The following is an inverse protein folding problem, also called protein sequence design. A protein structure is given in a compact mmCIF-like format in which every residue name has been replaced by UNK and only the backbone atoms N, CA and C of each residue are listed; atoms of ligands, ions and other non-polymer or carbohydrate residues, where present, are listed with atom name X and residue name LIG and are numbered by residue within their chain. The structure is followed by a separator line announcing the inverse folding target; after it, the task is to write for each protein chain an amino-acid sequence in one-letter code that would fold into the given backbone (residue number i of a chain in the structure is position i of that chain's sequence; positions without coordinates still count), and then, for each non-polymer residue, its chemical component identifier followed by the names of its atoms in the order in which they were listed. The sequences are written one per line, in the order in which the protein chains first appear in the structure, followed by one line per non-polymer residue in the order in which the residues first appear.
data_IF_277304683248
#
_entry.id   IF_277304683248
#
_cell.length_a   1.000
_cell.length_b   1.000
_cell.length_c   1.000
_cell.angle_alpha   90.00
_cell.angle_beta   90.00
_cell.angle_gamma   90.00
#
_symmetry.space_group_name_H-M   'P 1'
#
loop_
_entity.id
_entity.type
_entity.pdbx_description
1 polymer ?
#
# COMPACT_ATOMS: atom_id res chain seq x y z
N UNK A 1 26.70 -10.28 22.76
CA UNK A 1 27.26 -8.99 21.82
C UNK A 1 25.58 -7.89 22.30
N UNK A 2 26.10 -6.65 23.07
CA UNK A 2 25.09 -5.78 23.55
C UNK A 2 24.73 -4.90 21.87
N UNK A 3 23.53 -4.98 20.93
CA UNK A 3 22.78 -4.34 20.20
C UNK A 3 23.17 -2.81 20.65
N UNK A 4 24.06 -2.00 20.35
CA UNK A 4 24.13 -0.50 20.36
C UNK A 4 22.95 -0.01 19.31
N UNK A 5 21.88 0.38 20.26
CA UNK A 5 20.84 1.12 19.24
C UNK A 5 21.83 2.55 18.60
N UNK A 6 21.86 1.90 17.01
CA UNK A 6 22.59 3.23 16.77
C UNK A 6 21.52 4.14 16.76
N UNK A 7 21.32 5.78 17.25
CA UNK A 7 21.13 6.88 17.06
C UNK A 7 20.69 6.94 15.35
N UNK A 8 19.15 7.53 15.20
CA UNK A 8 18.91 8.47 14.48
C UNK A 8 19.50 9.05 13.81
N UNK A 9 19.65 9.29 12.82
CA UNK A 9 20.23 10.36 11.83
C UNK A 9 19.34 11.43 11.68
N UNK A 10 19.71 13.27 12.11
CA UNK A 10 19.14 13.79 11.76
C UNK A 10 18.21 13.88 10.61
N UNK A 11 18.56 13.21 9.19
CA UNK A 11 17.89 13.34 8.62
C UNK A 11 16.72 12.03 8.03
N UNK A 12 16.97 10.85 9.68
CA UNK A 12 16.36 10.17 9.53
C UNK A 12 14.89 10.39 10.66
N UNK A 13 15.47 11.31 11.51
CA UNK A 13 14.53 11.48 12.61
C UNK A 13 13.44 12.67 11.59
N UNK A 14 14.09 13.58 10.78
CA UNK A 14 12.97 14.34 9.66
C UNK A 14 12.24 14.03 9.02
N UNK A 15 12.74 12.65 8.48
CA UNK A 15 11.81 12.18 7.66
C UNK A 15 10.69 11.42 8.17
N UNK A 16 11.21 10.48 9.49
CA UNK A 16 9.99 10.50 10.16
C UNK A 16 9.08 11.22 10.54
N UNK A 17 9.56 12.34 11.24
CA UNK A 17 8.52 13.68 11.94
C UNK A 17 7.69 13.82 10.63
N UNK A 18 7.84 14.17 9.06
CA UNK A 18 7.33 14.25 8.06
C UNK A 18 6.14 13.21 7.72
N UNK A 19 6.64 11.61 7.93
CA UNK A 19 5.81 11.11 7.59
C UNK A 19 4.44 10.89 8.60
N UNK A 20 5.26 11.07 9.86
CA UNK A 20 4.00 11.39 11.04
C UNK A 20 3.02 12.45 11.16
N UNK A 21 3.86 13.37 10.26
CA UNK A 21 3.04 14.76 10.20
C UNK A 21 1.43 14.27 9.29
N UNK A 22 1.55 13.69 8.55
CA UNK A 22 0.25 13.02 7.87
C UNK A 22 -1.21 12.44 9.05
N UNK A 23 -0.30 11.61 10.19
CA UNK A 23 -1.42 11.11 11.20
C UNK A 23 -1.74 12.31 11.54
N UNK A 24 -0.90 13.21 12.32
CA UNK A 24 -0.93 14.31 13.33
C UNK A 24 -1.90 15.16 12.33
N UNK A 25 -2.26 15.69 10.89
CA UNK A 25 -2.80 16.29 9.89
C UNK A 25 -4.11 15.34 10.53
N UNK A 26 -4.69 14.40 10.14
CA UNK A 26 -5.83 13.70 10.74
C UNK A 26 -6.20 13.48 11.48
N UNK A 27 -5.60 13.57 13.08
CA UNK A 27 -6.26 13.77 14.01
C UNK A 27 -6.60 15.01 14.59
N UNK A 28 -5.75 15.87 13.55
CA UNK A 28 -6.22 17.18 13.83
C UNK A 28 -7.57 17.78 13.40
N UNK A 29 -7.84 17.49 12.25
CA UNK A 29 -8.68 17.36 11.28
C UNK A 29 -10.13 17.12 11.96
N UNK A 30 -9.66 15.71 12.62
CA UNK A 30 -10.98 14.87 12.99
C UNK A 30 -11.39 15.41 15.08
N UNK A 31 -10.35 15.99 15.32
CA UNK A 31 -10.59 16.54 16.61
C UNK A 31 -10.85 18.25 17.03
N UNK A 32 -10.18 18.73 15.86
CA UNK A 32 -10.30 20.23 16.00
C UNK A 32 -11.42 21.28 15.08
N UNK A 33 -11.56 20.24 13.58
CA UNK A 33 -12.32 21.29 12.83
C UNK A 33 -14.13 20.93 13.26
N UNK A 34 -14.57 21.81 13.46
CA UNK A 34 -16.11 21.73 13.75
C UNK A 34 -16.93 21.00 12.78
N UNK A 35 -18.32 20.12 12.87
CA UNK A 35 -19.05 19.38 12.38
C UNK A 35 -19.56 20.60 11.43
N UNK A 36 -19.67 21.86 11.59
CA UNK A 36 -20.12 22.35 10.78
C UNK A 36 -19.34 23.12 9.26
N UNK A 37 -18.22 23.03 9.60
CA UNK A 37 -17.00 23.15 8.18
C UNK A 37 -16.93 21.88 8.05
N UNK A 38 -16.74 20.52 8.43
CA UNK A 38 -16.75 19.28 7.77
C UNK A 38 -17.57 18.79 7.24
N UNK A 39 -18.75 19.15 6.64
CA UNK A 39 -19.95 19.00 6.27
C UNK A 39 -19.82 19.25 5.07
N UNK A 40 -19.38 21.03 4.84
CA UNK A 40 -19.10 21.85 3.80
C UNK A 40 -17.75 21.11 2.87
N UNK A 41 -16.66 20.11 3.65
CA UNK A 41 -15.72 19.44 2.82
C UNK A 41 -16.16 18.00 2.49
N UNK A 42 -17.63 17.33 3.17
CA UNK A 42 -17.75 16.22 2.27
C UNK A 42 -18.27 16.10 1.02
N UNK A 43 -17.54 14.10 0.36
CA UNK A 43 -17.91 14.53 -1.02
C UNK A 43 -19.38 13.72 -0.62
N UNK A 44 -19.95 14.60 -1.42
CA UNK A 44 -21.79 13.91 -2.12
C UNK A 44 -21.71 13.86 -3.21
N UNK A 45 -22.61 12.46 -3.61
CA UNK A 45 -22.33 12.00 -4.61
C UNK A 45 -23.29 12.85 -5.60
N UNK A 46 -24.45 13.61 -5.21
CA UNK A 46 -25.50 14.66 -6.21
C UNK A 46 -24.82 15.80 -6.53
N UNK A 47 -23.48 16.34 -6.01
CA UNK A 47 -23.00 17.48 -6.27
C UNK A 47 -21.54 17.09 -6.05
N UNK A 48 -20.68 16.21 -6.51
CA UNK A 48 -19.42 15.86 -6.85
C UNK A 48 -18.36 17.51 -7.40
N UNK A 49 -17.44 17.46 -6.41
CA UNK A 49 -16.73 18.84 -6.79
C UNK A 49 -15.02 18.01 -6.40
N UNK A 50 -13.85 18.88 -7.33
CA UNK A 50 -12.33 18.17 -7.41
C UNK A 50 -11.96 18.12 -5.22
N UNK A 51 -12.28 19.57 -4.84
CA UNK A 51 -12.30 20.06 -3.29
C UNK A 51 -13.19 18.89 -2.74
N UNK A 52 -14.35 18.72 -2.67
CA UNK A 52 -15.16 17.55 -1.92
C UNK A 52 -14.37 16.35 -1.97
N UNK A 53 -14.04 16.04 -3.88
CA UNK A 53 -13.19 14.53 -3.71
C UNK A 53 -11.36 14.55 -2.89
N UNK A 54 -10.84 15.36 -2.90
CA UNK A 54 -9.83 15.71 -2.15
C UNK A 54 -10.00 15.37 -0.23
N UNK A 55 -10.73 16.87 -0.21
CA UNK A 55 -10.59 16.86 1.52
C UNK A 55 -11.44 15.83 1.98
N UNK A 56 -12.63 14.56 1.17
CA UNK A 56 -12.88 13.94 2.26
C UNK A 56 -12.28 12.50 2.88
N UNK A 57 -10.75 12.82 1.78
CA UNK A 57 -9.82 11.50 2.42
C UNK A 57 -9.87 12.16 3.86
N UNK A 58 -9.78 13.49 4.42
CA UNK A 58 -9.01 13.55 5.63
C UNK A 58 -10.24 13.65 6.13
N UNK A 59 -11.55 13.33 6.47
CA UNK A 59 -12.44 13.70 7.06
C UNK A 59 -12.87 12.34 7.72
N UNK A 60 -13.51 11.69 9.09
CA UNK A 60 -13.52 10.37 9.71
C UNK A 60 -14.82 11.09 10.26
N UNK A 61 -15.83 9.69 10.23
CA UNK A 61 -17.05 9.39 10.85
C UNK A 61 -16.81 9.75 12.47
N UNK A 62 -15.74 8.83 13.36
CA UNK A 62 -15.89 8.07 14.31
C UNK A 62 -13.98 8.23 14.36
N UNK A 63 -13.99 8.19 15.68
CA UNK A 63 -12.90 7.78 16.31
C UNK A 63 -12.11 6.22 15.91
N UNK A 64 -13.01 5.51 15.84
CA UNK A 64 -12.45 3.86 15.54
C UNK A 64 -11.90 4.03 14.01
N UNK A 65 -12.57 4.93 13.18
CA UNK A 65 -12.73 4.98 11.69
C UNK A 65 -11.47 5.45 11.49
N UNK A 66 -10.74 6.39 12.94
CA UNK A 66 -9.67 7.54 12.21
C UNK A 66 -8.51 6.44 13.02
N UNK A 67 -8.83 5.62 13.74
CA UNK A 67 -7.96 5.27 14.57
C UNK A 67 -7.68 3.83 13.89
N UNK A 68 -7.84 3.38 13.54
CA UNK A 68 -7.94 2.38 12.00
C UNK A 68 -6.94 2.16 10.75
N UNK A 69 -7.97 4.15 10.52
CA UNK A 69 -6.84 4.65 9.02
C UNK A 69 -5.61 4.77 9.47
N UNK A 70 -5.16 5.20 10.59
CA UNK A 70 -3.99 5.77 11.23
C UNK A 70 -3.41 4.96 11.32
N UNK A 71 -3.67 3.49 11.73
CA UNK A 71 -2.86 2.33 12.21
C UNK A 71 -2.63 1.68 11.10
N UNK A 72 -3.36 1.64 9.89
CA UNK A 72 -3.37 0.74 8.87
C UNK A 72 -1.67 1.54 8.18
N UNK A 73 -2.02 3.29 8.36
CA UNK A 73 -1.08 4.21 7.73
C UNK A 73 0.13 3.68 8.50
N UNK A 74 0.43 3.95 9.68
CA UNK A 74 1.55 3.46 10.62
C UNK A 74 2.41 2.30 10.09
N UNK A 75 1.67 1.48 9.56
CA UNK A 75 2.28 -0.11 9.14
C UNK A 75 2.82 -0.17 7.78
N UNK A 76 1.85 0.81 7.21
CA UNK A 76 2.31 0.28 5.54
C UNK A 76 3.28 1.16 5.63
N UNK A 77 3.31 2.15 6.06
CA UNK A 77 4.68 3.60 5.60
C UNK A 77 5.47 2.97 6.22
N UNK A 78 5.35 2.59 7.60
CA UNK A 78 6.72 1.69 8.23
C UNK A 78 7.08 1.23 7.60
N UNK A 79 6.70 0.16 7.06
CA UNK A 79 7.33 -1.13 6.06
C UNK A 79 8.04 -0.06 4.53
N UNK A 80 7.01 0.72 4.16
CA UNK A 80 7.48 1.09 2.89
C UNK A 80 8.92 1.79 3.57
N UNK A 81 8.86 2.49 4.14
CA UNK A 81 10.25 3.12 4.65
C UNK A 81 11.41 2.27 5.45
N UNK A 82 11.42 1.43 5.75
CA UNK A 82 11.77 0.45 6.58
C UNK A 82 12.86 -0.60 4.83
N UNK A 83 12.10 -0.82 4.06
CA UNK A 83 12.28 -1.05 2.49
C UNK A 83 13.43 -0.31 1.92
N UNK A 84 12.95 1.21 1.83
CA UNK A 84 13.82 2.38 1.24
C UNK A 84 15.09 2.75 2.02
N UNK A 85 15.07 2.35 3.02
CA UNK A 85 16.64 2.27 3.54
C UNK A 85 18.03 1.54 3.07
N UNK A 86 17.45 0.89 2.30
CA UNK A 86 18.11 -0.28 1.58
C UNK A 86 18.52 0.08 0.06
N UNK A 87 17.49 1.49 -0.28
CA UNK A 87 17.84 2.05 -1.82
C UNK A 87 18.86 2.77 -1.64
N UNK A 88 19.50 3.28 -2.74
CA UNK A 88 20.83 3.95 -2.92
C UNK A 88 20.49 5.06 -3.11
N UNK A 89 19.30 6.01 -3.77
CA UNK A 89 18.46 6.57 -3.55
C UNK A 89 17.06 6.68 -3.26
N UNK A 90 16.93 7.81 -2.00
CA UNK A 90 15.35 7.71 -1.83
C UNK A 90 14.65 8.92 -2.13
N UNK A 91 14.34 9.65 -3.59
CA UNK A 91 13.89 10.55 -4.00
C UNK A 91 13.13 10.08 -4.59
N UNK A 92 12.71 8.90 -5.07
CA UNK A 92 11.66 8.19 -5.94
C UNK A 92 10.70 7.57 -5.00
N UNK A 93 10.96 7.27 -3.91
CA UNK A 93 10.32 7.18 -2.64
C UNK A 93 9.06 8.16 -2.33
N UNK A 94 9.85 9.36 -1.93
CA UNK A 94 9.33 10.18 -1.56
C UNK A 94 8.03 11.00 -2.92
N UNK A 95 8.79 11.30 -3.96
CA UNK A 95 7.99 11.32 -4.79
C UNK A 95 6.68 9.94 -5.59
N UNK A 96 6.72 9.09 -4.53
CA UNK A 96 5.66 7.96 -5.02
C UNK A 96 4.97 8.93 -3.94
N UNK A 97 5.06 8.64 -2.67
CA UNK A 97 4.34 8.96 -1.40
C UNK A 97 3.84 10.65 -1.76
N UNK A 98 4.56 11.09 -2.25
CA UNK A 98 3.37 12.94 -2.55
C UNK A 98 2.63 12.19 -3.99
N UNK A 99 2.84 11.56 -4.74
CA UNK A 99 1.63 11.25 -5.82
C UNK A 99 0.89 10.40 -5.09
N UNK A 100 0.69 9.55 -4.23
CA UNK A 100 -0.38 8.51 -3.73
C UNK A 100 -1.11 9.52 -2.69
N UNK A 101 -0.63 10.66 -1.87
CA UNK A 101 -1.03 11.58 -1.14
C UNK A 101 -2.31 12.51 -2.23
N UNK A 102 -2.08 12.74 -3.43
CA UNK A 102 -2.60 13.95 -4.39
C UNK A 102 -3.04 13.33 -4.79
N UNK A 103 -2.41 11.84 -5.18
CA UNK A 103 -3.36 11.29 -6.84
C UNK A 103 -4.87 10.07 -5.89
N UNK A 104 -4.20 9.74 -5.19
CA UNK A 104 -5.43 8.78 -4.29
C UNK A 104 -6.79 8.81 -3.98
N UNK A 105 -6.75 10.26 -3.47
CA UNK A 105 -8.11 11.11 -3.06
C UNK A 105 -8.99 11.20 -4.16
N UNK A 106 -8.41 11.77 -5.37
CA UNK A 106 -8.90 12.10 -6.52
C UNK A 106 -9.06 11.09 -7.51
N UNK A 107 -8.60 9.73 -7.40
CA UNK A 107 -8.67 8.74 -8.25
C UNK A 107 -9.95 8.05 -7.91
N UNK A 108 -9.51 7.53 -6.16
CA UNK A 108 -11.09 6.93 -5.49
C UNK A 108 -12.10 7.36 -6.11
N UNK A 109 -12.66 8.59 -5.46
CA UNK A 109 -13.74 9.23 -5.66
C UNK A 109 -14.34 9.06 -7.08
N UNK A 110 -13.34 9.75 -8.00
CA UNK A 110 -13.59 9.31 -9.61
C UNK A 110 -14.19 7.87 -9.71
N UNK A 111 -13.73 7.32 -9.84
CA UNK A 111 -13.64 5.42 -10.09
C UNK A 111 -14.94 5.14 -9.10
N UNK A 112 -15.54 5.57 -7.49
CA UNK A 112 -16.90 5.22 -6.90
C UNK A 112 -17.54 6.01 -7.29
N UNK A 113 -17.02 7.23 -7.95
CA UNK A 113 -18.66 8.16 -8.83
C UNK A 113 -18.83 7.66 -10.02
N UNK A 114 -17.91 6.99 -10.58
CA UNK A 114 -18.32 6.48 -11.90
C UNK A 114 -18.67 5.47 -11.78
N UNK A 115 -18.21 4.52 -11.40
CA UNK A 115 -18.91 2.81 -11.27
C UNK A 115 -20.54 3.01 -10.02
N UNK A 116 -20.21 3.17 -8.41
CA UNK A 116 -21.08 3.00 -8.53
C UNK A 116 -22.74 4.64 -8.54
N UNK A 117 -22.25 5.60 -8.84
CA UNK A 117 -23.52 6.51 -9.48
C UNK A 117 -23.63 6.24 -10.74
N UNK A 118 -22.87 6.19 -11.35
CA UNK A 118 -23.67 6.29 -12.88
C UNK A 118 -23.90 4.94 -13.72
N UNK A 119 -22.69 4.11 -13.75
CA UNK A 119 -22.87 2.84 -13.95
C UNK A 119 -24.07 1.59 -13.24
N UNK A 120 -23.63 1.53 -11.99
CA UNK A 120 -24.54 1.06 -10.75
C UNK A 120 -25.86 1.77 -10.27
N UNK A 121 -26.00 2.47 -10.72
CA UNK A 121 -27.34 3.57 -9.53
C UNK A 121 -27.48 2.87 -8.24
N UNK A 122 -26.08 2.86 -7.95
CA UNK A 122 -26.19 1.96 -6.14
C UNK A 122 -26.34 3.17 -5.11
N UNK A 123 -26.10 4.35 -5.47
CA UNK A 123 -25.95 5.46 -4.39
C UNK A 123 -26.49 6.56 -4.98
N UNK A 124 -27.48 6.89 -4.05
CA UNK A 124 -28.74 8.27 -4.16
C UNK A 124 -27.80 9.54 -3.81
N UNK A 125 -28.47 10.57 -4.53
CA UNK A 125 -27.89 12.12 -4.70
C UNK A 125 -27.31 12.47 -3.11
N UNK A 126 -27.67 12.04 -2.13
CA UNK A 126 -27.58 12.48 -0.81
C UNK A 126 -26.37 11.59 -0.09
N UNK A 127 -26.26 10.74 -0.77
CA UNK A 127 -25.34 9.99 -0.39
C UNK A 127 -23.67 10.57 -0.12
N UNK A 128 -22.95 10.14 0.86
CA UNK A 128 -21.60 10.92 1.31
C UNK A 128 -20.37 9.93 1.56
N UNK A 129 -19.50 10.03 0.64
CA UNK A 129 -18.09 9.44 1.02
C UNK A 129 -16.83 9.86 1.67
N UNK A 130 -16.41 9.71 2.37
CA UNK A 130 -15.30 10.04 3.40
C UNK A 130 -14.55 8.89 4.04
N UNK A 131 -12.94 9.44 4.49
CA UNK A 131 -11.96 8.66 4.72
C UNK A 131 -10.89 8.31 4.25
N UNK A 132 -9.88 8.10 4.92
CA UNK A 132 -8.02 8.13 4.70
C UNK A 132 -7.98 6.85 4.37
N UNK A 133 -8.92 5.73 3.90
CA UNK A 133 -8.69 4.17 3.34
C UNK A 133 -8.17 4.31 1.83
N UNK A 134 -8.71 4.69 1.00
CA UNK A 134 -8.16 4.66 -0.39
C UNK A 134 -6.45 5.30 -0.59
N UNK A 135 -6.70 6.25 0.29
CA UNK A 135 -4.87 6.22 0.53
C UNK A 135 -4.22 5.44 1.10
N UNK A 136 -4.76 4.92 2.17
CA UNK A 136 -4.01 3.98 2.62
C UNK A 136 -3.58 2.85 2.02
N UNK A 137 -4.43 2.35 1.30
CA UNK A 137 -4.40 1.21 0.03
C UNK A 137 -3.76 1.67 -1.02
N UNK A 138 -2.73 2.92 -1.56
CA UNK A 138 -2.33 3.43 -2.55
C UNK A 138 -1.03 3.26 -1.80
N UNK A 139 -0.98 3.94 -0.33
CA UNK A 139 0.44 3.41 -0.17
C UNK A 139 0.65 1.28 0.13
N UNK A 140 -0.28 0.50 0.58
CA UNK A 140 -0.23 -0.80 -0.14
C UNK A 140 0.19 -0.78 -1.16
N UNK A 141 -0.22 -0.28 -2.55
CA UNK A 141 0.10 -0.48 -3.91
C UNK A 141 1.68 0.17 -3.72
N UNK A 142 2.19 1.01 -3.28
CA UNK A 142 3.63 1.62 -3.20
C UNK A 142 4.46 1.28 -2.40
N UNK A 143 3.94 0.05 -1.82
CA UNK A 143 4.74 -0.97 -1.01
C UNK A 143 4.71 -2.46 -1.89
N UNK A 144 4.16 -2.51 -2.03
CA UNK A 144 4.24 -3.95 -3.13
C UNK A 144 5.36 -3.42 -4.18
N UNK A 145 4.90 -2.13 -5.04
CA UNK A 145 5.79 -2.22 -6.18
C UNK A 145 7.47 -2.16 -5.44
N UNK A 146 7.55 -1.69 -4.42
CA UNK A 146 8.38 -1.32 -3.50
C UNK A 146 9.23 -2.57 -3.27
N UNK A 147 8.57 -3.93 -2.88
CA UNK A 147 8.82 -4.97 -2.37
C UNK A 147 9.54 -5.73 -3.83
N UNK A 148 9.08 -5.61 -4.94
CA UNK A 148 9.44 -6.26 -5.69
C UNK A 148 10.49 -5.38 -6.73
N UNK A 149 10.78 -4.16 -6.63
CA UNK A 149 12.12 -3.64 -6.56
C UNK A 149 12.91 -4.18 -5.87
N UNK A 150 12.70 -3.48 -4.56
CA UNK A 150 14.15 -4.64 -3.56
C UNK A 150 14.17 -5.89 -3.88
N UNK A 151 13.51 -6.83 -4.05
CA UNK A 151 13.42 -7.73 -4.29
C UNK A 151 14.32 -8.45 -5.53
N UNK A 152 13.84 -7.64 -6.39
CA UNK A 152 14.55 -8.11 -7.89
C UNK A 152 16.12 -7.56 -7.91
N UNK A 153 15.93 -6.03 -7.43
CA UNK A 153 17.49 -5.63 -7.22
C UNK A 153 18.58 -6.81 -6.29
N UNK A 154 18.46 -7.44 -5.26
CA UNK A 154 18.77 -7.92 -4.54
C UNK A 154 19.08 -9.67 -4.94
N UNK A 155 18.02 -9.54 -5.75
CA UNK A 155 17.95 -11.66 -6.06
C UNK A 155 17.89 -11.56 -6.59
N UNK A 156 17.32 -10.13 -8.07
CA UNK A 156 16.90 -10.78 -9.48
C UNK A 156 15.88 -10.68 -9.71
N UNK A 157 15.33 -11.00 -11.00
CA UNK A 157 14.08 -10.91 -11.69
C UNK A 157 13.08 -11.68 -11.63
N UNK A 158 13.54 -12.94 -11.64
CA UNK A 158 12.61 -14.55 -10.94
C UNK A 158 12.28 -14.30 -9.80
N UNK A 159 13.31 -13.64 -8.63
CA UNK A 159 12.93 -14.00 -6.93
C UNK A 159 11.82 -12.83 -6.67
N UNK A 160 11.92 -11.67 -7.51
CA UNK A 160 10.83 -10.36 -8.07
C UNK A 160 9.29 -10.87 -8.25
N UNK A 161 9.21 -11.45 -9.24
CA UNK A 161 8.13 -12.15 -10.00
C UNK A 161 7.74 -13.12 -8.47
N UNK A 162 8.38 -13.99 -8.23
CA UNK A 162 8.47 -15.18 -7.32
C UNK A 162 7.07 -14.55 -5.83
N UNK A 163 8.04 -13.48 -4.93
CA UNK A 163 7.43 -12.33 -4.09
C UNK A 163 5.81 -12.33 -4.37
N UNK A 164 6.33 -11.23 -5.83
CA UNK A 164 5.01 -10.52 -6.01
C UNK A 164 4.21 -11.56 -6.01
N UNK A 165 3.92 -12.81 -6.95
CA UNK A 165 3.30 -13.77 -6.86
C UNK A 165 2.48 -14.74 -5.51
N UNK A 166 3.60 -14.56 -5.11
CA UNK A 166 3.74 -15.53 -3.45
C UNK A 166 2.41 -14.29 -2.70
N UNK A 167 2.52 -13.24 -2.85
CA UNK A 167 1.77 -11.83 -2.26
C UNK A 167 0.39 -12.25 -2.65
N UNK A 168 -0.13 -11.91 -4.27
CA UNK A 168 -0.80 -12.18 -4.56
C UNK A 168 -1.72 -13.91 -4.08
N UNK A 169 -0.62 -14.82 -4.43
CA UNK A 169 -1.79 -16.23 -3.43
C UNK A 169 -2.01 -15.98 -2.60
N UNK A 170 -1.06 -15.30 -1.87
CA UNK A 170 -1.19 -15.52 -0.34
C UNK A 170 -2.28 -14.32 0.13
N UNK A 171 -2.14 -13.64 -0.05
CA UNK A 171 -3.75 -12.69 -0.33
C UNK A 171 -5.29 -13.29 -0.53
N UNK A 172 -5.19 -13.69 -2.04
CA UNK A 172 -6.08 -14.80 -2.14
C UNK A 172 -6.62 -16.03 -1.23
N UNK A 173 -5.71 -16.40 -0.57
CA UNK A 173 -5.78 -17.27 0.34
C UNK A 173 -6.21 -16.71 1.30
N UNK A 174 -5.87 -15.80 2.06
CA UNK A 174 -6.12 -15.51 3.15
C UNK A 174 -7.76 -14.81 3.07
N UNK A 175 -8.28 -13.83 1.93
CA UNK A 175 -9.28 -13.55 1.66
C UNK A 175 -10.25 -14.74 1.55
N UNK A 176 -10.14 -15.80 0.99
CA UNK A 176 -10.57 -17.02 0.65
C UNK A 176 -11.33 -17.48 2.41
N UNK A 177 -10.33 -17.43 3.27
CA UNK A 177 -10.58 -18.14 4.88
C UNK A 177 -11.63 -16.98 5.44
N UNK A 178 -11.14 -15.91 4.98
CA UNK A 178 -11.76 -14.72 5.79
C UNK A 178 -13.36 -14.23 5.69
N UNK A 179 -13.47 -14.04 3.97
CA UNK A 179 -14.87 -13.37 3.32
C UNK A 179 -15.62 -14.76 3.90
N UNK A 180 -17.55 -14.02 4.21
CA UNK A 180 -18.13 -14.50 4.37
C UNK A 180 -18.79 -15.19 3.18
N UNK A 181 -18.26 -14.30 1.90
CA UNK A 181 -18.95 -14.51 0.44
C UNK A 181 -18.61 -15.86 -0.24
N UNK A 182 -17.13 -16.56 0.09
CA UNK A 182 -16.23 -17.30 -0.63
C UNK A 182 -16.79 -18.45 0.17
N UNK A 183 -16.76 -19.52 -0.73
CA UNK A 183 -16.67 -20.99 0.04
C UNK A 183 -15.91 -21.39 0.47
N UNK A 184 -15.51 -22.23 1.82
CA UNK A 184 -14.50 -22.56 2.44
C UNK A 184 -13.96 -23.71 1.26
N UNK A 185 -14.33 -24.18 0.55
CA UNK A 185 -13.99 -25.19 -0.37
C UNK A 185 -12.53 -24.19 -1.40
N UNK A 186 -13.09 -23.15 -1.67
CA UNK A 186 -11.74 -22.19 -2.58
C UNK A 186 -10.37 -22.17 -1.54
N UNK A 187 -10.78 -21.59 -0.15
CA UNK A 187 -9.94 -21.73 0.40
C UNK A 187 -8.93 -23.14 0.39
N UNK A 188 -9.27 -24.04 0.62
CA UNK A 188 -8.68 -25.06 0.64
C UNK A 188 -8.09 -25.41 -0.25
N UNK A 189 -8.83 -25.05 -1.73
CA UNK A 189 -8.10 -25.70 -2.97
C UNK A 189 -6.93 -24.90 -3.32
N UNK A 190 -6.68 -23.65 -3.15
CA UNK A 190 -5.69 -22.39 -3.18
C UNK A 190 -4.62 -22.73 -2.04
N UNK A 191 -4.92 -23.18 -0.84
CA UNK A 191 -3.83 -23.91 0.16
C UNK A 191 -3.47 -24.96 -0.32
N UNK A 192 -4.07 -25.61 -0.83
CA UNK A 192 -3.65 -26.95 -1.51
C UNK A 192 -2.74 -26.95 -2.54
N UNK A 193 -2.75 -26.16 -3.31
CA UNK A 193 -2.32 -25.78 -4.54
C UNK A 193 -0.96 -24.95 -4.15
N UNK A 194 -0.77 -24.04 -3.20
CA UNK A 194 0.04 -23.48 -2.62
C UNK A 194 1.08 -24.20 -1.74
N UNK A 195 0.43 -25.33 -1.15
CA UNK A 195 1.38 -26.08 -0.58
C UNK A 195 1.92 -27.42 -1.54
N UNK A 196 1.60 -27.50 -2.21
CA UNK A 196 1.69 -28.60 -3.61
C UNK A 196 3.42 -28.06 -4.16
N UNK A 197 2.88 -26.47 -4.30
CA UNK A 197 3.97 -25.74 -5.30
C UNK A 197 5.05 -25.95 -4.20
N UNK A 198 5.13 -25.38 -3.11
CA UNK A 198 6.09 -25.38 -2.16
C UNK A 198 6.74 -26.76 -1.68
N UNK A 199 5.75 -28.15 -1.50
CA UNK A 199 6.42 -29.00 -1.54
C UNK A 199 7.27 -29.66 -2.59
N UNK A 200 6.81 -29.33 -3.69
CA UNK A 200 7.65 -29.71 -5.07
C UNK A 200 9.13 -29.60 -5.11
N UNK A 201 8.79 -27.82 -4.26
CA UNK A 201 10.07 -26.70 -4.82
C UNK A 201 10.88 -27.28 -3.40
N UNK A 202 10.52 -27.78 -2.25
CA UNK A 202 11.35 -28.08 -1.17
C UNK A 202 11.83 -29.69 -1.67
N UNK A 203 11.04 -30.33 -2.29
CA UNK A 203 11.76 -31.59 -2.66
C UNK A 203 12.68 -31.46 -3.51
N UNK A 204 12.82 -30.81 -5.08
CA UNK A 204 14.07 -30.81 -5.50
C UNK A 204 14.94 -29.89 -5.10
N UNK A 205 14.54 -29.15 -4.43
CA UNK A 205 15.91 -28.46 -3.34
C UNK A 205 16.70 -28.83 -2.75
N UNK A 206 16.08 -29.73 -2.09
CA UNK A 206 16.14 -30.46 -0.62
C UNK A 206 17.93 -30.33 -0.31
N UNK A 207 18.70 -30.87 -1.50
CA UNK A 207 20.45 -30.56 -0.60
C UNK A 207 20.91 -29.11 -0.82
N UNK A 208 20.11 -28.27 -1.21
CA UNK A 208 20.66 -27.27 -1.44
C UNK A 208 19.80 -26.31 0.02
N UNK A 209 18.66 -26.81 0.76
CA UNK A 209 18.74 -26.19 2.24
C UNK A 209 19.38 -26.03 2.92
N UNK A 210 20.10 -26.53 3.67
CA UNK A 210 21.24 -26.35 4.50
C UNK A 210 22.30 -25.03 4.06
N UNK A 211 22.30 -24.77 3.37
CA UNK A 211 23.47 -23.57 2.57
C UNK A 211 22.24 -22.57 2.64
N UNK A 212 21.10 -22.61 2.09
CA UNK A 212 20.26 -21.19 1.66
C UNK A 212 19.97 -21.28 3.98
N UNK A 213 19.55 -22.13 4.23
CA UNK A 213 19.43 -21.58 5.22
C UNK A 213 20.29 -21.18 6.41
N UNK A 214 21.61 -21.24 5.93
CA UNK A 214 22.70 -20.75 6.92
C UNK A 214 22.90 -19.12 6.12
N UNK A 215 22.76 -19.22 4.40
CA UNK A 215 22.66 -17.77 4.14
C UNK A 215 21.21 -16.99 4.59
N UNK A 216 20.19 -17.50 4.77
CA UNK A 216 19.52 -16.35 5.07
C UNK A 216 19.27 -16.10 6.56
N UNK A 217 20.10 -16.61 7.59
CA UNK A 217 20.60 -16.27 8.97
C UNK A 217 21.58 -15.32 8.50
N UNK A 218 22.64 -15.36 7.52
CA UNK A 218 23.38 -14.28 6.58
C UNK A 218 22.80 -13.08 6.86
N UNK A 219 21.90 -12.91 5.77
CA UNK A 219 21.03 -12.19 5.22
C UNK A 219 19.65 -11.75 6.08
N UNK A 220 19.53 -12.17 7.80
CA UNK A 220 18.42 -12.15 8.18
C UNK A 220 17.43 -10.44 8.63
N UNK A 221 18.58 -9.25 8.75
CA UNK A 221 17.65 -8.46 9.08
C UNK A 221 17.14 -7.43 7.53
N UNK A 222 17.78 -8.04 5.85
CA UNK A 222 17.10 -7.67 4.92
C UNK A 222 15.96 -8.66 5.36
N UNK A 223 16.30 -9.58 4.90
CA UNK A 223 14.83 -10.43 4.91
C UNK A 223 13.76 -10.24 6.02
N UNK A 224 13.82 -9.78 6.92
CA UNK A 224 13.23 -9.63 8.04
C UNK A 224 12.07 -8.52 7.45
N UNK A 225 12.20 -7.53 7.13
CA UNK A 225 12.02 -6.17 6.13
C UNK A 225 11.12 -6.58 5.22
N UNK A 226 11.60 -7.69 4.47
CA UNK A 226 10.76 -7.74 2.52
C UNK A 226 9.71 -8.81 3.88
N UNK A 227 10.20 -10.08 4.25
CA UNK A 227 8.93 -10.29 5.15
C UNK A 227 8.29 -9.86 6.12
N UNK A 228 8.16 -8.89 6.54
CA UNK A 228 7.32 -8.02 7.04
C UNK A 228 6.29 -7.01 6.34
N UNK A 229 7.28 -6.68 5.33
CA UNK A 229 6.46 -6.30 3.92
C UNK A 229 5.68 -6.75 2.86
N UNK A 230 5.66 -8.26 2.68
CA UNK A 230 5.13 -9.01 2.25
C UNK A 230 4.03 -9.43 3.32
N UNK A 231 3.68 -9.54 4.52
CA UNK A 231 2.84 -9.68 5.54
C UNK A 231 2.37 -8.60 5.64
N UNK A 232 2.45 -7.88 6.10
CA UNK A 232 1.37 -6.47 5.38
C UNK A 232 0.84 -6.01 4.24
N UNK A 233 1.09 -6.42 2.77
CA UNK A 233 0.78 -6.61 1.72
C UNK A 233 -0.32 -7.36 1.37
N UNK A 234 0.00 -8.98 2.27
CA UNK A 234 -1.00 -9.90 2.18
C UNK A 234 -2.45 -9.37 2.86
N UNK A 235 -2.26 -9.35 4.36
CA UNK A 235 -3.00 -9.04 5.09
C UNK A 235 -4.18 -7.48 4.49
N UNK A 236 -3.30 -6.34 4.66
CA UNK A 236 -4.03 -5.13 3.76
C UNK A 236 -4.71 -5.93 2.58
N UNK A 237 -4.40 -6.72 1.27
CA UNK A 237 -5.06 -6.93 0.41
C UNK A 237 -6.40 -7.89 0.60
N UNK A 238 -5.61 -9.14 1.68
CA UNK A 238 -7.32 -9.57 2.04
C UNK A 238 -8.23 -9.01 3.22
N UNK A 239 -7.93 -7.69 3.31
CA UNK A 239 -9.16 -7.06 4.09
C UNK A 239 -9.52 -6.30 3.54
N UNK A 240 -8.74 -5.19 1.83
CA UNK A 240 -9.46 -4.72 0.36
C UNK A 240 -10.71 -5.62 -0.09
N UNK A 241 -11.00 -6.34 0.31
CA UNK A 241 -11.63 -7.31 -0.26
C UNK A 241 -13.33 -7.55 0.43
N UNK A 242 -13.24 -7.53 1.54
CA UNK A 242 -14.26 -7.67 3.18
C UNK A 242 -15.15 -6.82 2.31
N UNK A 243 -16.26 -7.47 1.54
CA UNK A 243 -17.33 -7.22 1.64
C UNK A 243 -18.06 -7.20 3.09
N UNK A 244 -18.01 -5.80 3.49
CA UNK A 244 -18.81 -5.50 5.06
C UNK A 244 -20.19 -4.48 4.52
N UNK A 245 -21.09 -5.23 4.60
CA UNK A 245 -22.33 -4.83 4.66
C UNK A 245 -22.80 -4.38 5.74
N UNK A 246 -22.81 -3.26 6.33
CA UNK A 246 -23.30 -2.61 7.68
C UNK A 246 -24.73 -2.27 7.44
N UNK A 247 -25.27 -2.44 9.24
CA UNK A 247 -26.61 -2.65 9.11
C UNK A 247 -26.95 -0.94 9.14
N UNK A 248 -26.01 0.24 8.90
CA UNK A 248 -25.99 1.70 8.67
C UNK A 248 -26.07 1.69 6.99
N UNK A 249 -26.17 0.95 6.29
CA UNK A 249 -25.84 1.27 4.58
C UNK A 249 -24.53 1.62 4.08
N UNK A 250 -23.72 1.87 5.14
CA UNK A 250 -22.59 2.14 4.57
C UNK A 250 -21.91 1.06 3.77
N UNK A 251 -21.49 1.60 2.42
CA UNK A 251 -20.80 1.15 1.34
C UNK A 251 -19.17 1.04 2.04
N UNK A 252 -18.69 -0.11 2.71
CA UNK A 252 -17.09 0.24 2.56
C UNK A 252 -16.28 -0.32 1.44
N UNK A 253 -16.32 0.42 0.25
CA UNK A 253 -16.14 0.73 -0.82
C UNK A 253 -14.76 -0.22 -1.44
N UNK A 254 -14.78 -1.07 -1.31
CA UNK A 254 -14.13 -1.96 -1.94
C UNK A 254 -13.49 -2.05 -2.92
N UNK A 255 -14.41 -1.22 -4.03
CA UNK A 255 -14.09 -0.65 -5.06
C UNK A 255 -12.60 0.55 -5.02
N UNK A 256 -13.45 1.62 -3.85
CA UNK A 256 -12.27 2.48 -3.54
C UNK A 256 -10.71 2.07 -3.02
N UNK A 257 -10.91 0.76 -2.24
CA UNK A 257 -9.70 0.25 -1.33
C UNK A 257 -8.73 -0.55 -3.18
N UNK A 258 -9.43 -0.79 -3.88
CA UNK A 258 -8.54 -1.75 -4.99
C UNK A 258 -8.55 -0.46 -6.13
N UNK A 259 -9.07 0.30 -6.05
CA UNK A 259 -8.54 1.49 -6.95
C UNK A 259 -7.31 2.13 -6.52
N UNK A 260 -7.38 2.59 -4.93
CA UNK A 260 -6.15 2.95 -4.73
C UNK A 260 -5.13 2.15 -4.42
N UNK A 261 -4.83 1.06 -4.32
CA UNK A 261 -4.14 0.60 -4.01
C UNK A 261 -3.83 0.16 -5.95
N UNK A 262 -4.30 -0.21 -6.65
CA UNK A 262 -4.10 0.05 -8.11
C UNK A 262 -3.24 1.55 -8.29
N UNK A 263 -3.87 2.95 -7.76
CA UNK A 263 -3.16 4.26 -8.38
C UNK A 263 -1.80 3.97 -7.20
N UNK A 264 -1.50 3.82 -6.53
CA UNK A 264 -0.26 3.46 -5.75
C UNK A 264 0.91 2.83 -6.73
N UNK A 265 0.39 1.61 -7.18
CA UNK A 265 1.13 0.99 -8.26
C UNK A 265 1.38 1.80 -9.25
N UNK A 266 0.68 2.33 -9.63
CA UNK A 266 1.12 3.32 -10.96
C UNK A 266 1.76 4.27 -10.92
N UNK A 267 1.50 5.15 -9.85
CA UNK A 267 2.64 5.89 -9.56
C UNK A 267 3.54 5.66 -9.08
N UNK A 268 4.19 4.57 -8.42
CA UNK A 268 5.01 3.95 -8.10
C UNK A 268 5.89 3.21 -8.98
N UNK A 269 5.53 2.54 -10.33
CA UNK A 269 6.14 2.51 -11.45
C UNK A 269 6.12 3.42 -12.30
N UNK A 270 5.77 4.74 -12.06
CA UNK A 270 6.01 5.57 -13.45
C UNK A 270 7.37 6.55 -12.78
N UNK A 271 7.08 6.37 -11.45
CA UNK A 271 8.16 7.37 -10.90
C UNK A 271 9.68 6.67 -10.96
N UNK A 272 9.59 5.22 -10.50
CA UNK A 272 10.52 4.34 -11.14
C UNK A 272 10.99 4.56 -12.60
N UNK A 273 10.24 4.30 -13.01
CA UNK A 273 10.40 4.76 -15.05
C UNK A 273 11.15 5.87 -15.42
N UNK A 274 10.31 7.21 -14.51
CA UNK A 274 11.35 8.58 -14.44
C UNK A 274 12.62 8.51 -14.38
N UNK A 275 13.09 7.90 -13.04
CA UNK A 275 14.24 7.51 -12.07
C UNK A 275 15.09 7.05 -13.66
N UNK A 276 14.93 5.98 -14.03
CA UNK A 276 15.50 5.03 -14.48
C UNK A 276 15.97 6.08 -16.61
N UNK A 277 14.82 6.32 -16.53
CA UNK A 277 15.32 7.18 -17.66
C UNK A 277 16.02 8.45 -17.60
N UNK A 278 15.70 9.08 -16.53
CA UNK A 278 16.61 10.00 -16.05
C UNK A 278 18.03 10.16 -16.34
N UNK A 279 17.93 8.40 -15.77
CA UNK A 279 19.73 8.06 -15.61
C UNK A 279 20.63 7.81 -16.44
N UNK A 280 19.70 7.20 -17.81
CA UNK A 280 20.27 6.89 -18.68
C UNK A 280 20.26 7.91 -19.85
N UNK A 281 19.92 9.36 -19.53
CA UNK A 281 20.46 10.33 -20.29
C UNK A 281 21.29 11.44 -19.38
N UNK A 282 21.48 10.97 -18.92
CA UNK A 282 22.87 11.38 -17.91
C UNK A 282 24.07 10.76 -18.58
N UNK A 283 23.81 9.56 -18.81
CA UNK A 283 25.15 8.68 -18.83
C UNK A 283 25.71 8.41 -20.55
N UNK A 284 24.70 9.32 -21.01
CA UNK A 284 25.09 9.29 -23.10
C UNK A 284 26.33 10.43 -22.80
N UNK A 285 27.45 9.62 -23.89
CA UNK A 285 28.89 10.49 -23.62
C UNK A 285 28.21 11.52 -24.81
N UNK A 286 28.24 12.94 -24.45
CA UNK A 286 27.73 14.07 -25.29
C UNK A 286 27.16 15.20 -24.36
N UNK A 287 26.64 14.19 -23.39
CA UNK A 287 26.02 15.81 -22.38
C UNK A 287 26.85 15.98 -20.84
N UNK A 288 27.78 15.62 -21.03
CA UNK A 288 29.02 16.39 -19.87
C UNK A 288 29.31 18.10 -20.52
N UNK A 289 28.13 18.66 -20.34
CA UNK A 289 28.60 19.97 -20.30
C UNK A 289 29.87 20.64 -19.99
N UNK A 290 30.72 20.68 -20.73
CA UNK A 290 32.39 21.09 -20.12
C UNK A 290 32.57 22.53 -19.00
N UNK A 291 32.41 22.57 -17.66
CA UNK A 291 33.01 23.50 -16.99
C UNK A 291 34.41 23.77 -16.94
#
# INVERSE_FOLDING_TARGET
MSRRREALTPTQTAEIALLSGVAGVLIVVHFFVPESLRSQFLFTYGEPTVVSAWTAAFLHDSVSHLASSVTWYAIVMGSAYALTTTWERRRPFWFAVVGCLVLAPLVTKLVDYWLLRLQWNLVADATTARGFSGVVSAFGGLLYVSLARTVTARYGYAAGVATTGTIVLGALSALAITSAVLSPSVAVVLCTIAAFAIGIWIVRNRPKIPTWRAWAWSQRDGLLSIVVGCVVVVVLLSQLFQVQLDETGRFVSVIAHGTGFATGMIVTVLVLIAEYVGQQWTKKPGNRLVT
#
